data_IF_970174996576
#
_entry.id   IF_970174996576
#
_cell.length_a   1.000
_cell.length_b   1.000
_cell.length_c   1.000
_cell.angle_alpha   90.00
_cell.angle_beta   90.00
_cell.angle_gamma   90.00
#
_symmetry.space_group_name_H-M   'P 1'
#
loop_
_entity.id
_entity.type
_entity.pdbx_description
1 polymer ?
#
# COMPACT_ATOMS: atom_id res chain seq x y z
N UNK A 1 -16.61 11.25 2.05
CA UNK A 1 -16.87 11.65 3.68
C UNK A 1 -16.90 12.76 4.58
N UNK A 2 -15.73 13.09 4.61
CA UNK A 2 -14.92 14.28 5.45
C UNK A 2 -15.40 15.57 4.69
N UNK A 3 -15.82 16.09 3.79
CA UNK A 3 -16.02 17.12 3.30
C UNK A 3 -17.74 17.35 3.39
N UNK A 4 -18.08 16.08 3.32
CA UNK A 4 -20.21 16.21 3.93
C UNK A 4 -19.92 16.44 4.94
N UNK A 5 -19.46 15.78 6.10
CA UNK A 5 -19.42 16.09 7.45
C UNK A 5 -18.83 17.31 7.65
N UNK A 6 -17.66 18.52 7.48
CA UNK A 6 -17.84 19.79 7.44
C UNK A 6 -18.89 20.22 7.13
N UNK A 7 -19.27 20.22 5.52
CA UNK A 7 -20.68 20.76 5.05
C UNK A 7 -21.61 21.30 5.88
N UNK A 8 -21.91 19.84 6.88
CA UNK A 8 -23.42 19.54 7.25
C UNK A 8 -22.72 20.24 8.93
N UNK A 9 -21.75 20.38 9.15
CA UNK A 9 -21.44 20.58 10.64
C UNK A 9 -21.69 22.60 10.63
N UNK A 10 -20.85 22.79 9.82
CA UNK A 10 -20.73 24.52 9.56
C UNK A 10 -21.41 24.89 8.84
N UNK A 11 -22.99 24.10 8.30
CA UNK A 11 -24.20 24.30 7.72
C UNK A 11 -25.16 24.51 8.72
N UNK A 12 -25.09 23.43 10.07
CA UNK A 12 -25.76 24.04 11.75
C UNK A 12 -25.33 24.95 11.90
N UNK A 13 -24.39 25.13 12.06
CA UNK A 13 -23.72 26.60 12.85
C UNK A 13 -24.21 27.70 11.74
N UNK A 14 -24.18 27.59 10.79
CA UNK A 14 -25.11 29.17 10.28
C UNK A 14 -26.35 28.81 10.74
N UNK A 15 -27.23 27.46 10.32
CA UNK A 15 -28.75 27.36 10.67
C UNK A 15 -29.09 28.08 12.38
N UNK A 16 -27.98 27.92 13.14
CA UNK A 16 -27.50 28.51 14.71
C UNK A 16 -27.71 30.17 14.63
N UNK A 17 -27.30 30.79 13.49
CA UNK A 17 -26.98 32.21 13.59
C UNK A 17 -25.82 31.96 14.23
N UNK A 18 -24.82 31.76 14.30
CA UNK A 18 -23.20 31.16 14.70
C UNK A 18 -22.06 31.90 13.79
N UNK A 19 -22.32 31.75 12.85
CA UNK A 19 -22.10 32.62 11.24
C UNK A 19 -22.52 32.53 10.60
N UNK A 20 -22.18 33.53 9.43
CA UNK A 20 -22.70 34.20 8.29
C UNK A 20 -22.68 33.36 7.33
N UNK A 21 -23.64 33.15 6.36
CA UNK A 21 -23.88 32.83 5.12
C UNK A 21 -22.89 32.87 4.10
N UNK A 22 -22.04 34.17 4.11
CA UNK A 22 -21.26 34.45 3.08
C UNK A 22 -19.52 33.82 3.62
N UNK A 23 -19.58 33.64 5.09
CA UNK A 23 -18.52 32.57 5.37
C UNK A 23 -18.59 30.94 5.25
N UNK A 24 -20.21 30.45 5.42
CA UNK A 24 -20.49 29.26 4.61
C UNK A 24 -20.34 28.77 3.52
N UNK A 25 -20.30 29.94 2.50
CA UNK A 25 -20.69 29.85 1.23
C UNK A 25 -19.11 30.05 0.64
N UNK A 26 -18.21 30.84 1.25
CA UNK A 26 -16.61 30.53 0.93
C UNK A 26 -15.85 29.23 1.69
N UNK A 27 -16.40 28.65 2.66
CA UNK A 27 -15.98 27.39 2.53
C UNK A 27 -16.39 26.55 1.84
N UNK A 28 -17.74 26.15 1.26
CA UNK A 28 -18.29 25.19 0.85
C UNK A 28 -17.36 25.43 -0.68
N UNK A 29 -17.11 26.40 -1.67
CA UNK A 29 -16.20 26.72 -2.71
C UNK A 29 -14.58 26.56 -1.85
N UNK A 30 -14.09 26.88 -1.41
CA UNK A 30 -12.87 26.28 -0.84
C UNK A 30 -12.57 24.41 -0.63
N UNK A 31 -13.47 24.22 -0.09
CA UNK A 31 -13.75 22.26 0.25
C UNK A 31 -13.96 21.84 -1.00
N UNK A 32 -14.66 22.55 -1.98
CA UNK A 32 -15.94 21.35 -2.96
C UNK A 32 -14.92 21.60 -4.11
N UNK A 33 -14.02 23.17 -4.81
CA UNK A 33 -13.48 23.16 -6.00
C UNK A 33 -12.50 21.85 -5.96
N UNK A 34 -11.36 22.04 -5.03
CA UNK A 34 -10.42 20.71 -5.13
C UNK A 34 -10.59 19.78 -4.81
N UNK A 35 -12.00 19.63 -4.38
CA UNK A 35 -12.14 17.92 -4.17
C UNK A 35 -12.81 17.51 -5.81
N UNK A 36 -13.55 18.20 -6.52
CA UNK A 36 -14.38 18.31 -8.06
C UNK A 36 -12.79 18.68 -9.07
N UNK A 37 -11.76 19.11 -8.75
CA UNK A 37 -10.93 19.20 -9.28
C UNK A 37 -10.05 17.93 -9.39
N UNK A 38 -10.16 17.18 -7.95
CA UNK A 38 -9.51 15.70 -7.44
C UNK A 38 -10.30 14.63 -8.23
N UNK A 39 -11.59 14.64 -7.83
CA UNK A 39 -12.80 13.54 -8.77
C UNK A 39 -12.21 13.74 -10.45
N UNK A 40 -12.26 14.83 -11.24
CA UNK A 40 -11.60 14.76 -12.55
C UNK A 40 -10.33 14.05 -13.01
N UNK A 41 -9.19 14.82 -11.90
CA UNK A 41 -8.06 14.39 -12.35
C UNK A 41 -7.95 12.45 -12.15
N UNK A 42 -8.67 11.81 -11.09
CA UNK A 42 -8.74 10.60 -11.02
C UNK A 42 -9.39 9.79 -12.31
N UNK A 43 -10.40 10.60 -12.98
CA UNK A 43 -11.20 10.35 -14.27
C UNK A 43 -10.04 10.05 -15.15
N UNK A 44 -9.47 11.22 -15.31
CA UNK A 44 -8.35 11.83 -16.50
C UNK A 44 -7.04 10.97 -16.48
N UNK A 45 -6.89 10.80 -15.59
CA UNK A 45 -5.17 10.21 -15.07
C UNK A 45 -5.50 8.64 -14.96
N UNK A 46 -6.45 8.32 -14.10
CA UNK A 46 -6.70 6.93 -13.70
C UNK A 46 -6.38 7.05 -11.59
N UNK A 47 -6.81 5.89 -11.68
CA UNK A 47 -6.26 5.93 -9.88
C UNK A 47 -5.15 5.86 -8.97
N UNK A 48 -4.12 5.44 -10.47
CA UNK A 48 -2.83 5.20 -9.72
C UNK A 48 -1.62 7.05 -10.17
N UNK A 49 -2.46 7.88 -10.20
CA UNK A 49 -1.88 9.10 -10.66
C UNK A 49 -1.58 9.34 -8.87
N UNK A 50 0.23 10.07 -8.98
CA UNK A 50 0.76 10.84 -7.93
C UNK A 50 0.40 11.76 -7.76
N UNK A 51 -0.19 12.82 -8.36
CA UNK A 51 -0.41 14.06 -8.46
C UNK A 51 -2.30 14.25 -7.55
N UNK A 52 -2.58 13.19 -7.33
CA UNK A 52 -4.15 13.36 -6.67
C UNK A 52 -3.57 13.35 -5.08
N UNK A 53 -2.55 13.03 -4.49
CA UNK A 53 -1.90 13.37 -2.99
C UNK A 53 -1.77 14.73 -2.88
N UNK A 54 -1.28 15.44 -4.28
CA UNK A 54 -1.29 17.12 -3.87
C UNK A 54 -2.18 17.67 -4.07
N UNK A 55 -2.92 17.55 -4.91
CA UNK A 55 -4.70 18.21 -5.15
C UNK A 55 -5.73 17.97 -3.93
N UNK A 56 -5.02 16.25 -3.15
CA UNK A 56 -5.76 16.56 -1.68
C UNK A 56 -5.38 17.59 -0.91
N UNK A 57 -4.25 17.36 -0.71
CA UNK A 57 -3.24 17.93 0.77
C UNK A 57 -3.36 19.44 0.36
N UNK A 58 -2.81 19.72 -0.45
CA UNK A 58 -3.20 21.39 -0.96
C UNK A 58 -4.50 21.96 -1.36
N UNK A 59 -5.52 21.22 -1.57
CA UNK A 59 -6.83 21.79 -1.72
C UNK A 59 -7.48 21.74 0.10
N UNK A 60 -7.36 20.61 0.88
CA UNK A 60 -7.25 20.46 2.06
C UNK A 60 -6.56 21.57 3.03
N UNK A 61 -5.26 21.98 2.81
CA UNK A 61 -4.50 22.88 3.42
C UNK A 61 -5.26 24.49 2.96
N UNK A 62 -5.68 24.63 2.06
CA UNK A 62 -6.51 26.04 1.75
C UNK A 62 -7.40 26.18 2.48
N UNK A 63 -8.52 25.10 2.48
CA UNK A 63 -9.39 25.08 3.88
C UNK A 63 -8.96 25.12 5.24
N UNK A 64 -8.20 24.10 5.84
CA UNK A 64 -7.82 24.69 7.02
C UNK A 64 -7.27 26.01 7.03
N UNK A 65 -6.34 26.39 6.49
CA UNK A 65 -5.67 27.35 6.50
C UNK A 65 -7.17 29.21 6.85
N UNK A 66 -7.51 28.65 6.20
CA UNK A 66 -9.09 29.42 6.09
C UNK A 66 -9.70 29.00 7.37
N UNK A 67 -9.81 27.93 7.82
CA UNK A 67 -10.70 27.69 9.33
C UNK A 67 -9.80 28.41 10.29
N UNK A 68 -8.47 27.84 10.15
CA UNK A 68 -7.19 28.57 11.59
C UNK A 68 -7.48 29.97 11.28
N UNK A 69 -7.30 30.85 10.05
CA UNK A 69 -7.58 32.51 10.40
C UNK A 69 -8.94 33.11 10.90
N UNK A 70 -10.30 32.53 10.47
CA UNK A 70 -11.40 32.89 10.97
C UNK A 70 -12.30 32.26 12.35
N UNK A 71 -11.15 30.88 12.99
CA UNK A 71 -11.97 30.80 13.85
C UNK A 71 -11.32 31.01 14.84
N UNK A 72 -11.82 31.24 16.41
CA UNK A 72 -11.63 31.39 17.35
C UNK A 72 -11.62 30.13 18.44
N UNK A 73 -11.75 28.85 17.89
CA UNK A 73 -12.09 27.98 18.40
C UNK A 73 -11.23 27.11 18.94
N UNK A 74 -10.33 27.01 20.21
CA UNK A 74 -9.19 26.31 20.41
C UNK A 74 -8.90 24.63 19.56
N UNK A 75 -9.94 24.10 19.27
CA UNK A 75 -10.15 22.56 18.22
C UNK A 75 -10.61 22.51 17.17
N UNK A 76 -10.16 23.67 16.63
CA UNK A 76 -9.67 24.04 14.88
C UNK A 76 -8.34 23.18 14.25
N UNK A 77 -7.46 23.29 15.02
CA UNK A 77 -6.01 22.65 14.53
C UNK A 77 -6.01 20.81 14.57
N UNK A 78 -7.36 20.34 14.70
CA UNK A 78 -7.10 18.86 15.06
C UNK A 78 -7.98 18.30 13.58
N UNK A 79 -8.54 19.17 13.16
CA UNK A 79 -8.80 19.04 11.80
C UNK A 79 -7.74 18.49 10.67
N UNK A 80 -6.72 18.76 10.81
CA UNK A 80 -5.81 18.31 9.60
C UNK A 80 -5.48 17.09 10.24
N UNK A 81 -5.53 16.53 11.49
CA UNK A 81 -5.01 15.11 11.47
C UNK A 81 -5.45 13.97 10.90
N UNK A 82 -6.92 14.09 10.48
CA UNK A 82 -7.52 12.66 9.45
C UNK A 82 -7.16 13.27 7.84
N UNK A 83 -6.60 14.21 7.48
CA UNK A 83 -5.48 14.25 6.31
C UNK A 83 -4.19 13.97 6.24
N UNK A 84 -4.05 14.25 7.39
CA UNK A 84 -2.62 13.65 7.58
C UNK A 84 -2.72 12.34 7.93
N UNK A 85 -3.32 11.45 8.48
CA UNK A 85 -3.65 10.53 8.34
C UNK A 85 -3.69 9.31 6.74
N UNK A 86 -4.46 10.25 6.23
CA UNK A 86 -4.70 9.87 4.83
C UNK A 86 -3.34 10.15 4.05
N UNK A 87 -2.61 10.81 4.41
CA UNK A 87 -0.84 11.68 3.56
C UNK A 87 -0.17 10.59 3.97
N UNK A 88 -0.51 9.88 4.98
CA UNK A 88 0.53 8.63 5.79
C UNK A 88 0.45 7.59 4.65
N UNK A 89 -1.00 7.29 4.40
CA UNK A 89 -1.14 6.19 3.29
C UNK A 89 -0.31 6.19 2.32
N UNK A 90 0.12 6.71 1.56
CA UNK A 90 1.54 7.34 0.62
C UNK A 90 2.64 6.34 0.80
N UNK A 91 2.94 6.57 2.30
CA UNK A 91 4.17 5.93 2.53
C UNK A 91 5.31 6.75 1.73
N UNK A 92 4.79 8.03 1.60
CA UNK A 92 6.15 9.33 1.19
C UNK A 92 6.40 9.77 2.19
N UNK A 93 7.96 9.24 2.86
CA UNK A 93 8.54 9.94 3.98
C UNK A 93 8.95 11.63 3.88
N UNK A 94 9.41 11.73 2.62
CA UNK A 94 9.25 13.09 2.34
C UNK A 94 8.52 14.21 2.46
N UNK A 95 7.49 13.71 2.17
CA UNK A 95 6.05 14.10 1.64
C UNK A 95 5.14 14.84 2.60
N UNK A 96 5.41 13.61 3.49
CA UNK A 96 4.63 13.92 5.27
C UNK A 96 5.39 14.67 5.71
N UNK A 97 6.82 14.87 5.74
CA UNK A 97 7.71 15.90 6.37
C UNK A 97 7.54 17.17 6.12
N UNK A 98 7.34 17.21 4.57
CA UNK A 98 7.09 18.95 4.04
C UNK A 98 5.72 19.21 4.70
N UNK A 99 4.86 18.26 4.56
CA UNK A 99 3.38 18.41 4.82
C UNK A 99 3.35 18.93 6.66
N UNK A 100 3.82 18.22 7.23
CA UNK A 100 4.36 18.46 8.38
C UNK A 100 4.51 19.49 9.22
N UNK A 101 5.53 20.31 7.98
CA UNK A 101 6.25 21.39 8.41
C UNK A 101 5.32 22.71 8.37
N UNK A 102 4.68 22.63 7.04
CA UNK A 102 4.30 23.31 6.61
C UNK A 102 2.85 23.93 7.44
N UNK A 103 2.39 22.56 7.70
CA UNK A 103 1.17 22.84 9.08
C UNK A 103 1.52 23.70 9.94
N UNK A 104 3.07 22.77 10.77
CA UNK A 104 3.40 23.86 11.56
C UNK A 104 3.59 24.90 11.91
N UNK A 105 4.10 25.40 10.66
CA UNK A 105 4.07 26.90 10.17
C UNK A 105 2.78 27.85 10.22
N UNK A 106 1.44 26.87 9.38
CA UNK A 106 0.60 27.69 9.76
C UNK A 106 -0.07 27.87 11.35
N UNK A 107 -0.19 26.65 11.94
CA UNK A 107 -0.33 26.82 13.47
C UNK A 107 0.62 27.80 14.21
N UNK A 108 1.91 27.86 14.24
CA UNK A 108 2.82 28.46 14.34
C UNK A 108 2.27 30.50 14.24
N UNK A 109 1.72 30.98 12.94
CA UNK A 109 1.29 31.85 12.60
C UNK A 109 0.26 32.36 13.36
N UNK A 110 -0.87 31.14 13.69
CA UNK A 110 -1.69 31.36 14.14
C UNK A 110 -1.73 31.54 15.57
N UNK A 111 -0.52 30.99 16.71
CA UNK A 111 0.00 31.48 17.37
C UNK A 111 0.26 32.56 17.65
N UNK A 112 0.99 32.89 16.71
CA UNK A 112 1.71 33.93 16.72
C UNK A 112 0.60 35.42 16.88
N UNK A 113 -0.19 35.30 15.74
CA UNK A 113 -1.08 36.48 15.73
C UNK A 113 -2.09 36.34 16.78
N UNK A 114 -2.40 35.15 17.63
CA UNK A 114 -2.72 35.52 18.33
C UNK A 114 -2.27 36.21 19.80
N UNK A 115 -1.46 35.78 20.01
CA UNK A 115 -0.08 36.28 20.90
C UNK A 115 -0.25 38.07 20.75
N UNK A 116 0.20 38.44 19.51
CA UNK A 116 0.36 39.99 19.18
C UNK A 116 -0.73 40.32 18.81
N UNK A 117 -2.17 40.14 18.49
CA UNK A 117 -3.20 40.46 18.90
C UNK A 117 -4.36 40.56 20.01
N UNK A 118 -3.55 40.48 20.95
CA UNK A 118 -4.06 40.98 22.37
C UNK A 118 -4.52 39.73 23.17
N UNK A 119 -4.08 38.61 23.17
CA UNK A 119 -4.38 37.26 24.24
C UNK A 119 -4.50 38.05 25.55
N UNK A 120 -5.43 38.32 25.82
CA UNK A 120 -5.97 38.57 27.24
C UNK A 120 -5.94 37.82 28.65
N UNK A 121 -5.72 36.39 28.76
CA UNK A 121 -5.72 35.71 29.90
C UNK A 121 -4.66 34.50 29.84
N UNK A 122 -4.71 34.10 31.10
CA UNK A 122 -3.65 33.19 31.19
C UNK A 122 -4.08 31.85 30.29
N UNK A 123 -5.43 31.30 30.39
CA UNK A 123 -5.27 30.21 29.85
C UNK A 123 -5.54 29.54 28.39
N UNK A 124 -5.96 31.45 27.65
CA UNK A 124 -5.39 31.02 26.04
C UNK A 124 -4.27 30.95 25.99
N UNK A 125 -2.99 31.09 26.50
CA UNK A 125 -1.45 30.83 26.78
C UNK A 125 -1.38 29.46 26.77
N UNK A 126 -2.01 28.79 28.01
CA UNK A 126 -1.89 27.19 27.96
C UNK A 126 -2.37 26.61 26.70
N UNK A 127 -4.01 27.00 26.10
CA UNK A 127 -4.25 26.33 25.08
C UNK A 127 -3.51 26.46 23.62
N UNK A 128 -3.05 27.55 23.50
CA UNK A 128 -2.24 27.93 22.56
C UNK A 128 -0.43 26.86 22.13
N UNK A 129 -0.30 26.63 23.45
CA UNK A 129 1.05 26.13 23.82
C UNK A 129 0.67 24.58 23.91
N UNK A 130 -0.63 24.17 24.42
CA UNK A 130 -1.13 22.68 24.28
C UNK A 130 -0.95 22.36 22.52
N UNK A 131 -1.92 23.13 21.60
CA UNK A 131 -2.05 23.27 20.15
C UNK A 131 -0.93 22.43 19.93
N UNK A 132 0.19 23.87 19.68
CA UNK A 132 1.37 23.33 19.34
C UNK A 132 2.53 22.00 19.99
N UNK A 133 2.29 21.83 21.06
CA UNK A 133 2.74 20.66 21.79
C UNK A 133 1.92 19.52 21.47
N UNK A 134 0.92 19.35 21.17
CA UNK A 134 -0.30 18.03 20.44
C UNK A 134 0.26 17.68 18.84
N UNK A 135 0.18 19.39 18.34
CA UNK A 135 0.44 18.87 17.01
C UNK A 135 2.21 18.51 16.62
N UNK A 136 2.99 18.73 17.26
CA UNK A 136 3.86 18.59 17.11
C UNK A 136 4.36 16.86 17.35
N UNK A 137 3.84 16.50 18.56
CA UNK A 137 3.93 15.30 18.83
C UNK A 137 2.94 14.25 18.15
N UNK A 138 1.56 14.42 17.33
CA UNK A 138 0.83 13.66 16.60
C UNK A 138 1.98 13.71 14.85
N UNK A 139 2.88 14.75 14.17
CA UNK A 139 3.60 14.65 13.08
C UNK A 139 4.63 13.50 13.62
N UNK A 140 5.17 13.96 14.70
CA UNK A 140 6.24 12.73 15.22
C UNK A 140 6.29 11.37 14.74
N UNK A 141 4.76 11.21 15.57
CA UNK A 141 3.99 9.83 15.35
C UNK A 141 3.63 9.47 14.16
N UNK A 142 3.42 10.43 13.26
CA UNK A 142 3.42 9.81 12.19
C UNK A 142 4.18 9.87 10.91
N UNK A 143 5.60 10.41 11.47
CA UNK A 143 6.53 10.06 10.62
C UNK A 143 7.39 9.23 10.92
N UNK A 144 7.23 8.89 12.55
CA UNK A 144 7.44 7.20 12.72
C UNK A 144 6.86 6.21 12.02
N UNK A 145 5.57 6.06 12.58
CA UNK A 145 4.71 4.79 11.92
C UNK A 145 5.00 5.35 10.10
N UNK A 146 5.20 6.09 9.76
CA UNK A 146 5.39 5.74 8.14
C UNK A 146 6.53 5.45 7.75
N UNK A 147 7.90 5.80 8.44
CA UNK A 147 9.45 5.46 8.54
C UNK A 147 8.92 3.34 8.71
N UNK A 148 8.31 2.91 10.10
CA UNK A 148 8.03 1.77 10.72
C UNK A 148 7.25 1.01 9.21
N UNK A 149 6.63 1.62 8.18
CA UNK A 149 5.66 0.87 7.54
C UNK A 149 6.30 0.75 6.38
N UNK A 150 7.25 1.48 5.83
CA UNK A 150 8.32 2.00 4.47
C UNK A 150 9.14 -0.02 4.79
N UNK A 151 9.40 0.46 6.16
CA UNK A 151 10.87 -0.68 6.40
C UNK A 151 10.05 -1.77 6.52
N UNK A 152 8.91 -2.33 7.30
CA UNK A 152 8.07 -3.67 6.65
C UNK A 152 7.78 -3.91 5.90
N UNK A 153 7.25 -3.15 4.83
CA UNK A 153 6.84 -3.31 3.83
C UNK A 153 8.33 -4.06 2.81
N UNK A 154 9.26 -3.61 2.85
CA UNK A 154 10.33 -3.30 2.07
C UNK A 154 10.91 -4.78 2.60
N UNK A 155 10.99 -5.05 4.24
CA UNK A 155 11.18 -6.75 4.42
C UNK A 155 10.00 -7.05 3.95
N UNK A 156 8.83 -7.49 3.89
CA UNK A 156 7.55 -8.31 3.23
C UNK A 156 8.19 -8.88 2.11
N UNK A 157 8.52 -7.41 0.80
CA UNK A 157 8.64 -7.18 0.07
C UNK A 157 10.20 -8.23 -0.93
N UNK A 158 11.27 -8.02 0.39
CA UNK A 158 12.11 -8.88 0.25
C UNK A 158 12.06 -10.45 0.51
N UNK A 159 11.13 -10.88 1.73
CA UNK A 159 11.13 -12.11 1.40
C UNK A 159 9.69 -12.93 0.68
N UNK A 160 9.26 -12.31 -0.35
CA UNK A 160 8.50 -12.38 -1.01
C UNK A 160 9.60 -12.39 -2.57
N UNK A 161 10.06 -11.56 -2.56
CA UNK A 161 11.11 -12.07 -4.09
C UNK A 161 11.89 -13.52 -3.74
N UNK A 162 12.46 -13.51 -2.40
CA UNK A 162 13.56 -14.74 -2.02
C UNK A 162 12.58 -16.05 -1.97
N UNK A 163 11.23 -16.09 -1.53
CA UNK A 163 10.40 -17.36 -1.82
C UNK A 163 9.75 -16.71 -3.30
N UNK A 164 10.10 -16.58 -3.93
CA UNK A 164 9.52 -16.69 -5.33
C UNK A 164 11.17 -17.21 -6.43
N UNK A 165 12.06 -17.03 -5.94
CA UNK A 165 13.75 -17.14 -5.93
C UNK A 165 13.57 -18.73 -5.64
N UNK A 166 12.99 -19.01 -4.77
CA UNK A 166 13.00 -20.62 -4.17
C UNK A 166 11.99 -21.23 -5.11
N UNK A 167 10.71 -20.59 -5.47
CA UNK A 167 10.32 -21.77 -6.07
C UNK A 167 10.64 -21.89 -7.88
N UNK A 168 11.34 -20.44 -8.39
CA UNK A 168 12.24 -21.34 -9.93
C UNK A 168 12.88 -22.00 -9.44
N UNK A 169 13.77 -22.16 -8.34
CA UNK A 169 14.61 -22.86 -8.37
C UNK A 169 14.53 -24.14 -8.13
N UNK A 170 12.79 -24.48 -7.54
CA UNK A 170 12.43 -25.86 -7.05
C UNK A 170 11.83 -26.42 -8.59
N UNK A 171 11.14 -25.49 -9.48
CA UNK A 171 10.54 -25.56 -10.72
C UNK A 171 11.78 -26.60 -11.69
N UNK A 172 13.33 -25.56 -11.48
CA UNK A 172 14.26 -26.28 -12.73
C UNK A 172 14.90 -27.42 -11.93
N UNK A 173 14.91 -27.67 -10.91
CA UNK A 173 15.37 -29.24 -10.03
C UNK A 173 14.24 -30.24 -10.66
N UNK A 174 12.60 -29.49 -10.41
CA UNK A 174 11.72 -30.56 -10.82
C UNK A 174 11.82 -31.18 -11.88
N UNK A 175 11.98 -30.18 -13.26
CA UNK A 175 12.16 -30.12 -14.66
C UNK A 175 13.55 -31.08 -15.10
N UNK A 176 14.50 -30.65 -14.26
CA UNK A 176 15.57 -31.49 -14.18
C UNK A 176 15.60 -32.92 -14.12
N UNK A 177 14.57 -33.34 -13.46
CA UNK A 177 14.85 -34.54 -12.28
C UNK A 177 13.58 -35.37 -13.42
N UNK A 178 12.36 -34.86 -14.18
CA UNK A 178 11.76 -34.63 -15.14
C UNK A 178 12.46 -35.51 -16.24
N UNK A 179 13.42 -34.91 -16.64
CA UNK A 179 14.09 -34.80 -18.55
C UNK A 179 15.38 -36.44 -17.65
N UNK A 180 15.74 -36.55 -16.72
CA UNK A 180 16.64 -38.06 -15.83
C UNK A 180 15.57 -38.92 -15.85
N UNK A 181 14.31 -38.82 -15.60
CA UNK A 181 13.37 -39.85 -15.43
C UNK A 181 13.37 -40.51 -16.90
N UNK A 182 12.51 -39.34 -17.95
CA UNK A 182 12.52 -39.70 -19.03
C UNK A 182 13.42 -40.39 -20.04
N UNK A 183 14.71 -39.58 -19.70
CA UNK A 183 15.92 -40.70 -20.21
C UNK A 183 15.77 -42.07 -19.36
N UNK A 184 15.51 -42.26 -18.57
CA UNK A 184 15.75 -43.58 -17.77
C UNK A 184 14.91 -44.08 -18.02
N UNK A 185 13.63 -44.16 -17.92
CA UNK A 185 12.27 -44.62 -18.81
C UNK A 185 12.79 -45.34 -20.36
N UNK A 186 13.42 -44.51 -21.22
CA UNK A 186 14.07 -44.61 -22.65
C UNK A 186 14.56 -45.87 -22.51
N UNK A 187 16.08 -45.91 -21.70
CA UNK A 187 16.73 -47.15 -21.19
C UNK A 187 15.81 -48.14 -20.99
N UNK A 188 15.08 -48.25 -20.02
CA UNK A 188 13.99 -49.41 -19.85
C UNK A 188 13.64 -50.18 -20.88
N UNK A 189 13.20 -49.54 -21.79
CA UNK A 189 12.28 -49.92 -22.71
C UNK A 189 13.30 -50.75 -23.68
N UNK A 190 14.52 -50.21 -23.97
CA UNK A 190 15.81 -50.39 -24.98
C UNK A 190 16.15 -51.87 -24.45
N UNK A 191 16.26 -51.93 -22.86
CA UNK A 191 16.88 -53.16 -22.14
C UNK A 191 15.45 -54.40 -22.74
N UNK A 192 14.50 -53.93 -22.21
CA UNK A 192 13.22 -54.46 -22.12
C UNK A 192 12.85 -55.60 -23.27
N UNK A 193 12.90 -54.50 -25.00
CA UNK A 193 13.45 -55.18 -25.66
C UNK A 193 14.35 -56.18 -26.22
N UNK A 194 15.13 -55.82 -26.14
CA UNK A 194 16.87 -56.53 -25.97
C UNK A 194 16.40 -58.17 -25.14
N UNK A 195 15.68 -58.13 -24.09
CA UNK A 195 15.25 -58.90 -23.02
C UNK A 195 14.55 -59.97 -23.93
N UNK A 196 13.34 -59.23 -24.66
CA UNK A 196 12.66 -59.95 -25.21
C UNK A 196 12.88 -60.60 -26.64
N UNK A 197 13.88 -60.01 -27.49
CA UNK A 197 14.63 -61.01 -28.07
C UNK A 197 15.02 -62.03 -27.75
N UNK A 198 16.15 -61.44 -26.54
CA UNK A 198 16.89 -62.64 -25.98
C UNK A 198 16.33 -64.20 -25.86
N UNK A 199 15.05 -63.70 -24.85
CA UNK A 199 14.57 -64.38 -23.99
C UNK A 199 13.90 -65.54 -25.73
N UNK A 200 13.06 -64.63 -26.54
CA UNK A 200 12.36 -65.64 -27.85
C UNK A 200 13.58 -66.41 -28.70
N UNK A 201 15.28 -65.93 -28.64
CA UNK A 201 16.45 -66.88 -28.82
C UNK A 201 16.38 -67.94 -28.30
N UNK A 202 16.29 -68.21 -26.61
CA UNK A 202 16.60 -69.01 -25.76
C UNK A 202 15.22 -70.24 -26.03
N UNK A 203 13.67 -69.63 -26.19
CA UNK A 203 12.84 -70.46 -26.57
C UNK A 203 13.07 -70.96 -27.91
N UNK A 204 13.27 -70.34 -28.92
CA UNK A 204 14.06 -71.34 -30.23
C UNK A 204 14.64 -72.75 -30.29
N UNK A 205 16.27 -72.14 -29.21
CA UNK A 205 16.64 -73.15 -28.73
C UNK A 205 16.87 -74.24 -28.14
N UNK A 206 15.87 -74.29 -27.16
CA UNK A 206 14.86 -75.00 -26.48
C UNK A 206 13.96 -76.27 -27.26
N UNK A 207 13.44 -75.13 -28.30
CA UNK A 207 12.49 -76.66 -29.04
C UNK A 207 13.57 -77.10 -30.01
N UNK A 208 14.82 -76.57 -30.54
CA UNK A 208 15.31 -77.61 -31.39
C UNK A 208 16.58 -78.47 -30.13
N UNK A 209 16.40 -78.37 -28.78
CA UNK A 209 17.74 -79.47 -28.22
C UNK A 209 16.00 -80.51 -27.98
N UNK A 210 15.02 -79.53 -27.73
CA UNK A 210 13.52 -81.29 -27.74
C UNK A 210 13.50 -82.03 -28.37
N UNK A 211 13.63 -81.41 -29.89
CA UNK A 211 13.65 -82.01 -30.94
C UNK A 211 14.56 -82.61 -31.60
N UNK A 212 15.48 -82.32 -31.34
CA UNK A 212 16.79 -83.31 -31.28
C UNK A 212 16.79 -84.75 -30.01
N UNK A 213 16.21 -84.37 -28.71
CA UNK A 213 16.29 -85.20 -27.92
C UNK A 213 15.14 -86.47 -28.32
N UNK A 214 14.41 -85.75 -28.62
CA UNK A 214 12.91 -86.91 -29.47
C UNK A 214 13.67 -87.92 -30.55
N UNK A 215 14.76 -86.83 -31.26
CA UNK A 215 15.33 -87.92 -32.67
C UNK A 215 16.26 -89.14 -32.01
N UNK A 216 16.83 -88.34 -31.18
CA UNK A 216 17.99 -89.33 -30.01
C UNK A 216 17.14 -90.52 -29.08
N UNK A 217 15.77 -90.17 -28.99
CA UNK A 217 15.32 -91.35 -28.12
C UNK A 217 14.14 -92.13 -29.67
N UNK A 218 14.51 -92.00 -30.48
CA UNK A 218 13.88 -92.96 -31.30
C UNK A 218 14.85 -93.95 -31.86
N UNK A 219 15.95 -93.95 -31.81
CA UNK A 219 17.13 -94.75 -31.98
C UNK A 219 17.78 -95.77 -30.86
#
# INVERSE_FOLDING_TARGET
AMWVVFSAAYGVEVAKGRRSTAYYAMLLVCGWVPFIAGCILLKLQGAATKQYKNVLAYGFGIVYLYIMATTKQGFAFTYIFPLASMVMIYKDKWYLLRFSTMNLVIVGINIASCYFGGMKTPEDKLYYELEFGITMLCYFGYIMSTSHLIRSDGSLLGSVKDNLNRVVMTVHQVKGASSTIVDGVTVIRELSEENKEGAGAVVSRMENVAQNNAVLSEK
#
